data_IF_444562183922
#
_entry.id   IF_444562183922
#
_cell.length_a   1.000
_cell.length_b   1.000
_cell.length_c   1.000
_cell.angle_alpha   90.00
_cell.angle_beta   90.00
_cell.angle_gamma   90.00
#
_symmetry.space_group_name_H-M   'P 1'
#
loop_
_entity.id
_entity.type
_entity.pdbx_description
1 polymer ?
#
# COMPACT_ATOMS: atom_id res chain seq x y z
N UNK A 1 43.13 18.83 -12.96
CA UNK A 1 41.92 19.07 -12.00
C UNK A 1 40.73 18.56 -12.99
N UNK A 2 40.66 17.60 -12.69
CA UNK A 2 39.54 16.69 -13.28
C UNK A 2 38.07 16.93 -12.06
N UNK A 3 37.30 17.23 -12.94
CA UNK A 3 36.13 17.35 -12.60
C UNK A 3 35.32 15.82 -11.98
N UNK A 4 35.03 16.14 -10.48
CA UNK A 4 34.15 14.67 -10.20
C UNK A 4 33.18 14.44 -11.11
N UNK A 5 33.18 13.55 -12.45
CA UNK A 5 31.79 12.82 -12.53
C UNK A 5 30.98 12.53 -11.42
N UNK A 6 29.73 13.04 -11.13
CA UNK A 6 28.82 13.22 -10.30
C UNK A 6 27.64 11.76 -11.62
N UNK A 7 28.09 10.81 -11.46
CA UNK A 7 27.11 9.80 -12.51
C UNK A 7 26.29 9.27 -11.60
N UNK A 8 24.94 10.67 -11.83
CA UNK A 8 23.67 10.90 -11.90
C UNK A 8 23.32 9.56 -12.85
N UNK A 9 23.09 8.08 -11.68
CA UNK A 9 22.71 7.25 -12.76
C UNK A 9 21.23 7.39 -13.27
N UNK A 10 21.31 7.67 -14.64
CA UNK A 10 19.93 7.77 -15.18
C UNK A 10 19.05 6.77 -15.60
N UNK A 11 18.19 6.56 -14.41
CA UNK A 11 17.21 5.17 -14.38
C UNK A 11 16.05 5.54 -15.37
N UNK A 12 15.33 4.35 -15.52
CA UNK A 12 13.66 4.00 -15.64
C UNK A 12 12.66 4.29 -14.37
N UNK A 13 11.97 5.13 -14.76
CA UNK A 13 10.91 4.67 -13.72
C UNK A 13 10.62 3.28 -13.43
N UNK A 14 10.71 2.40 -14.57
CA UNK A 14 10.42 1.28 -14.25
C UNK A 14 11.31 0.05 -13.52
N UNK A 15 13.07 0.66 -13.60
CA UNK A 15 14.02 0.42 -12.91
C UNK A 15 14.13 0.55 -10.92
N UNK A 16 13.56 1.95 -10.91
CA UNK A 16 13.44 2.52 -9.77
C UNK A 16 12.12 1.40 -9.29
N UNK A 17 11.04 0.95 -9.78
CA UNK A 17 9.81 0.25 -9.20
C UNK A 17 9.97 -1.46 -9.00
N UNK A 18 11.35 -1.80 -9.55
CA UNK A 18 11.38 -3.20 -9.85
C UNK A 18 12.43 -3.42 -9.32
N UNK A 19 13.07 -2.30 -8.22
CA UNK A 19 13.98 -3.00 -7.33
C UNK A 19 13.79 -4.17 -7.10
N UNK A 20 14.94 -4.86 -6.72
CA UNK A 20 14.58 -6.55 -6.04
C UNK A 20 14.85 -6.25 -4.46
N UNK A 21 13.78 -7.17 -4.10
CA UNK A 21 14.35 -6.53 -3.02
C UNK A 21 14.70 -7.98 -2.02
N UNK A 22 15.53 -8.01 -1.24
CA UNK A 22 16.18 -8.41 0.05
C UNK A 22 14.93 -9.44 0.93
N UNK A 23 15.39 -10.89 1.02
CA UNK A 23 14.45 -11.06 1.57
C UNK A 23 14.32 -10.93 3.73
N UNK A 24 13.25 -10.42 4.12
CA UNK A 24 13.17 -9.81 5.02
C UNK A 24 12.47 -10.85 6.30
N UNK A 25 12.91 -11.34 7.32
CA UNK A 25 13.18 -12.25 8.20
C UNK A 25 12.05 -11.36 8.86
N UNK A 26 10.72 -12.53 9.33
CA UNK A 26 9.65 -12.36 10.34
C UNK A 26 9.73 -13.91 11.42
N UNK A 27 9.97 -13.21 12.46
CA UNK A 27 9.97 -14.02 13.71
C UNK A 27 8.40 -14.46 14.59
N UNK A 28 7.46 -13.48 13.78
CA UNK A 28 6.28 -13.38 13.90
C UNK A 28 5.37 -14.81 14.10
N UNK A 29 5.05 -15.10 15.16
CA UNK A 29 3.59 -16.75 14.89
C UNK A 29 2.40 -15.72 14.97
N UNK A 30 0.93 -16.19 14.14
CA UNK A 30 0.26 -15.79 13.84
C UNK A 30 -0.54 -16.08 15.44
N UNK A 31 -0.88 -14.43 15.97
CA UNK A 31 -1.74 -15.14 17.35
C UNK A 31 -3.10 -15.16 17.58
N UNK A 32 -3.06 -16.23 17.90
CA UNK A 32 -5.11 -16.54 18.27
C UNK A 32 -5.27 -15.68 18.39
N UNK A 33 -5.27 -14.39 19.08
CA UNK A 33 -6.01 -13.53 19.93
C UNK A 33 -6.30 -12.56 19.19
N UNK A 34 -5.36 -12.60 18.03
CA UNK A 34 -6.10 -11.12 16.94
C UNK A 34 -7.14 -11.96 16.10
N UNK A 35 -7.53 -13.28 15.96
CA UNK A 35 -9.19 -13.37 15.19
C UNK A 35 -9.95 -12.92 16.06
N UNK A 36 -11.02 -12.69 15.99
CA UNK A 36 -12.31 -12.64 16.29
C UNK A 36 -13.12 -13.94 16.80
N UNK A 37 -12.77 -13.94 18.04
CA UNK A 37 -14.20 -14.77 18.33
C UNK A 37 -15.31 -15.41 17.53
N UNK A 38 -15.26 -16.21 16.56
CA UNK A 38 -16.83 -16.69 15.89
C UNK A 38 -17.76 -16.46 16.13
N UNK A 39 -18.12 -16.91 17.20
CA UNK A 39 -19.04 -16.64 18.20
C UNK A 39 -19.83 -15.26 18.25
N UNK A 40 -18.83 -14.18 18.36
CA UNK A 40 -19.31 -12.82 18.40
C UNK A 40 -18.93 -11.92 16.93
N UNK A 41 -18.49 -12.94 15.64
CA UNK A 41 -18.55 -11.92 14.49
C UNK A 41 -19.45 -10.94 14.13
N UNK A 42 -20.79 -11.42 14.12
CA UNK A 42 -21.82 -10.31 14.21
C UNK A 42 -22.06 -9.24 15.22
N UNK A 43 -21.36 -9.26 16.48
CA UNK A 43 -21.32 -8.19 17.54
C UNK A 43 -20.44 -7.05 17.07
N UNK A 44 -18.95 -7.35 16.37
CA UNK A 44 -17.81 -6.24 16.18
C UNK A 44 -17.98 -5.13 16.11
N UNK A 45 -18.62 -4.11 16.59
CA UNK A 45 -18.54 -2.62 16.47
C UNK A 45 -18.05 -1.84 15.20
N UNK A 46 -16.96 -2.60 15.75
CA UNK A 46 -16.04 -1.94 14.41
C UNK A 46 -16.03 -2.33 13.40
N UNK A 47 -16.68 -3.31 12.88
CA UNK A 47 -17.22 -4.12 11.09
C UNK A 47 -18.97 -4.25 11.34
N UNK A 48 -19.00 -3.40 10.14
CA UNK A 48 -20.35 -3.63 9.48
C UNK A 48 -20.51 -4.90 8.78
N UNK A 49 -20.83 -6.21 8.57
CA UNK A 49 -20.34 -7.45 7.62
C UNK A 49 -21.34 -7.58 6.70
N UNK A 50 -22.57 -6.52 6.71
CA UNK A 50 -23.61 -6.23 5.44
C UNK A 50 -23.12 -5.52 4.49
N UNK A 51 -21.79 -4.92 4.74
CA UNK A 51 -21.61 -3.31 3.39
C UNK A 51 -20.36 -4.56 2.74
N UNK A 52 -19.83 -5.65 3.12
CA UNK A 52 -19.04 -6.51 2.33
C UNK A 52 -19.58 -7.56 1.48
N UNK A 53 -20.75 -7.53 1.13
CA UNK A 53 -21.72 -8.99 0.53
C UNK A 53 -21.51 -9.16 -0.87
N UNK A 54 -20.49 -8.17 -1.58
CA UNK A 54 -20.86 -8.04 -3.00
C UNK A 54 -19.15 -7.63 -3.81
N UNK A 55 -18.24 -9.13 -3.16
CA UNK A 55 -17.22 -8.81 -3.56
C UNK A 55 -17.09 -9.99 -4.96
N UNK A 56 -16.37 -8.72 -6.13
CA UNK A 56 -16.16 -9.60 -6.86
C UNK A 56 -14.49 -9.04 -7.42
N UNK A 57 -13.74 -9.85 -8.03
CA UNK A 57 -12.62 -9.87 -8.99
C UNK A 57 -12.68 -8.71 -10.04
N UNK A 58 -11.68 -7.54 -10.17
CA UNK A 58 -11.23 -6.76 -10.61
C UNK A 58 -10.41 -7.34 -12.54
N UNK A 59 -11.13 -8.39 -13.50
CA UNK A 59 -10.37 -8.68 -14.13
C UNK A 59 -9.35 -7.67 -14.94
N UNK A 60 -9.98 -6.49 -15.48
CA UNK A 60 -9.25 -5.58 -15.91
C UNK A 60 -7.25 -5.29 -15.28
N UNK A 61 -8.06 -5.35 -13.87
CA UNK A 61 -6.88 -4.75 -13.29
C UNK A 61 -5.98 -5.87 -13.10
N UNK A 62 -5.20 -5.69 -14.13
CA UNK A 62 -3.85 -6.84 -14.09
C UNK A 62 -2.71 -6.42 -15.17
N UNK A 63 -1.07 -6.53 -14.66
CA UNK A 63 -0.13 -6.08 -15.06
C UNK A 63 -0.22 -6.09 -16.26
N UNK A 64 -1.10 -6.87 -17.51
CA UNK A 64 -0.29 -7.00 -18.85
C UNK A 64 -1.43 -5.52 -18.95
N UNK A 65 -2.94 -5.43 -18.93
CA UNK A 65 -3.23 -3.54 -18.86
C UNK A 65 -2.80 -2.76 -18.42
N UNK A 66 -2.01 -2.65 -16.57
CA UNK A 66 -1.23 -1.72 -16.58
C UNK A 66 -0.49 -1.30 -17.35
N UNK A 67 0.31 -2.65 -17.88
CA UNK A 67 1.93 -2.46 -18.69
C UNK A 67 1.27 -1.76 -20.40
N UNK A 68 0.45 -1.87 -20.89
CA UNK A 68 -0.24 -1.56 -21.95
C UNK A 68 -0.80 0.34 -21.73
N UNK A 69 -1.29 0.20 -20.95
CA UNK A 69 -1.76 1.64 -20.49
C UNK A 69 -0.48 2.56 -20.45
N UNK A 70 0.39 2.15 -19.08
CA UNK A 70 0.67 2.84 -18.95
C UNK A 70 2.50 2.48 -19.12
N UNK A 71 2.90 1.31 -19.56
CA UNK A 71 4.15 0.82 -19.73
C UNK A 71 5.12 2.04 -20.18
N UNK A 72 5.43 2.59 -21.64
CA UNK A 72 5.80 3.72 -22.09
C UNK A 72 6.08 4.78 -20.83
N UNK A 73 5.21 5.41 -20.04
CA UNK A 73 5.80 5.88 -19.07
C UNK A 73 6.75 5.12 -17.76
N UNK A 74 6.72 4.15 -17.89
CA UNK A 74 7.54 3.30 -17.08
C UNK A 74 9.14 3.03 -17.60
N UNK A 75 9.00 3.29 -18.95
CA UNK A 75 10.71 2.82 -19.73
C UNK A 75 10.49 4.49 -19.42
N UNK A 76 9.87 5.89 -19.38
CA UNK A 76 10.73 7.56 -19.44
C UNK A 76 11.86 7.11 -18.46
N UNK A 77 12.95 8.03 -18.66
CA UNK A 77 13.95 8.27 -17.65
C UNK A 77 13.37 9.00 -16.84
N UNK A 78 13.99 8.55 -15.57
CA UNK A 78 13.31 8.81 -14.00
C UNK A 78 14.54 9.56 -13.04
N UNK A 79 14.61 10.85 -13.11
CA UNK A 79 15.71 11.44 -12.29
C UNK A 79 14.92 12.16 -11.19
N UNK A 80 15.19 11.85 -9.83
CA UNK A 80 14.09 11.72 -8.54
C UNK A 80 15.50 13.15 -8.12
N UNK A 81 14.72 14.16 -7.56
CA UNK A 81 15.38 15.43 -6.84
C UNK A 81 16.26 14.89 -5.43
N UNK A 82 16.31 13.68 -4.78
CA UNK A 82 16.08 12.99 -4.14
C UNK A 82 16.91 11.32 -4.25
N UNK A 83 17.98 11.09 -3.88
CA UNK A 83 18.60 9.92 -3.55
C UNK A 83 17.18 8.27 -3.40
N UNK A 84 16.95 7.83 -4.47
CA UNK A 84 16.55 6.26 -4.51
C UNK A 84 16.49 5.40 -3.54
N UNK A 85 15.42 5.48 -2.54
CA UNK A 85 16.08 4.52 -1.36
C UNK A 85 15.70 2.65 -1.82
N UNK A 86 17.16 2.20 -1.63
CA UNK A 86 18.08 1.75 -2.19
C UNK A 86 17.23 -0.04 -0.37
N UNK A 87 17.05 -1.27 -1.60
CA UNK A 87 16.20 -2.40 -0.70
C UNK A 87 17.15 -2.92 0.16
N UNK A 88 18.79 -2.70 -0.27
CA UNK A 88 19.30 -4.05 0.44
C UNK A 88 20.12 -3.15 0.86
N UNK A 89 20.09 -2.08 1.36
CA UNK A 89 20.92 -1.03 2.42
C UNK A 89 20.41 -0.40 3.65
N UNK A 90 18.75 -0.25 2.90
CA UNK A 90 17.52 -0.15 4.01
C UNK A 90 16.76 -1.25 5.11
N UNK A 91 16.52 -2.31 4.01
CA UNK A 91 15.61 -3.62 4.26
C UNK A 91 16.57 -4.98 4.62
N UNK A 92 17.88 -4.74 3.98
CA UNK A 92 18.64 -6.03 3.62
C UNK A 92 19.28 -6.56 5.25
N UNK A 93 19.46 -7.35 6.06
CA UNK A 93 19.89 -7.71 7.08
C UNK A 93 19.55 -6.34 8.34
N UNK A 94 19.11 -5.30 7.97
CA UNK A 94 18.89 -4.33 9.01
C UNK A 94 17.25 -4.86 9.63
N UNK A 95 16.38 -5.32 8.72
CA UNK A 95 14.86 -5.09 9.73
C UNK A 95 14.96 -7.04 10.16
N UNK A 96 14.55 -7.13 10.96
CA UNK A 96 13.56 -8.63 11.08
C UNK A 96 12.47 -8.38 11.86
N UNK A 97 11.13 -8.47 11.54
CA UNK A 97 10.08 -8.38 12.26
C UNK A 97 10.21 -9.66 13.23
N UNK A 98 10.03 -8.92 14.49
CA UNK A 98 9.58 -9.50 15.84
C UNK A 98 8.29 -9.11 16.34
N UNK A 99 7.93 -7.85 16.34
CA UNK A 99 6.55 -7.42 16.65
C UNK A 99 6.09 -6.66 15.48
N UNK A 100 4.81 -6.90 15.54
CA UNK A 100 3.86 -6.32 14.11
C UNK A 100 4.60 -5.14 13.95
N UNK A 101 4.57 -4.24 14.89
CA UNK A 101 5.08 -2.75 14.72
C UNK A 101 6.51 -2.71 13.41
N UNK A 102 7.28 -3.58 13.46
CA UNK A 102 8.15 -3.84 12.53
C UNK A 102 8.27 -3.60 11.16
N UNK A 103 6.87 -3.77 10.61
CA UNK A 103 6.18 -3.84 9.25
C UNK A 103 5.92 -2.50 9.17
N UNK A 104 5.81 -1.54 9.56
CA UNK A 104 6.59 0.00 9.20
C UNK A 104 7.62 0.28 9.08
N UNK A 105 8.85 -0.57 8.98
CA UNK A 105 9.98 -0.27 8.51
C UNK A 105 9.88 -0.67 6.61
N UNK A 106 9.24 -1.71 6.51
CA UNK A 106 8.66 -1.82 4.76
C UNK A 106 8.06 -1.02 4.19
N UNK A 107 6.35 -0.30 5.23
CA UNK A 107 5.55 0.37 4.40
C UNK A 107 6.12 1.90 4.47
N UNK A 108 7.29 2.60 5.77
CA UNK A 108 8.21 3.58 4.81
C UNK A 108 8.97 3.33 4.25
N UNK A 109 9.38 2.48 3.32
CA UNK A 109 10.49 2.04 2.49
C UNK A 109 9.87 2.36 1.54
N UNK A 110 9.05 1.18 1.28
CA UNK A 110 7.54 1.92 0.24
C UNK A 110 7.32 2.70 0.18
N UNK A 111 6.83 4.15 1.06
CA UNK A 111 6.84 5.04 1.08
C UNK A 111 7.69 6.12 0.15
N UNK A 112 8.31 5.83 0.84
CA UNK A 112 9.82 7.00 0.52
C UNK A 112 9.88 6.45 -1.18
N UNK A 113 9.96 5.42 -1.93
CA UNK A 113 10.14 4.76 -2.99
C UNK A 113 8.54 5.78 -3.78
N UNK A 114 7.44 5.00 -3.39
CA UNK A 114 6.12 6.20 -3.96
C UNK A 114 6.35 7.26 -4.35
N UNK A 115 6.69 8.19 -3.13
CA UNK A 115 6.44 8.99 -2.95
C UNK A 115 7.37 10.18 -4.53
N UNK A 116 8.44 9.60 -4.26
CA UNK A 116 9.64 9.83 -5.60
C UNK A 116 8.88 9.39 -6.65
N UNK A 117 8.36 8.64 -7.06
CA UNK A 117 8.02 7.77 -8.13
C UNK A 117 6.13 8.27 -9.01
N UNK A 118 5.10 8.64 -7.88
CA UNK A 118 4.19 9.11 -7.95
C UNK A 118 4.05 10.67 -8.48
N UNK A 119 4.71 11.55 -7.75
CA UNK A 119 4.93 12.86 -8.26
C UNK A 119 5.88 13.09 -9.55
N UNK A 120 6.58 11.94 -10.57
CA UNK A 120 7.03 11.67 -11.22
C UNK A 120 5.37 11.65 -12.40
N UNK A 121 5.27 10.56 -12.03
CA UNK A 121 4.29 9.90 -13.34
C UNK A 121 3.26 10.55 -13.23
N UNK A 122 2.50 11.55 -11.90
CA UNK A 122 1.21 12.26 -12.28
C UNK A 122 1.58 13.64 -13.15
N UNK A 123 3.02 14.19 -12.58
CA UNK A 123 3.40 15.35 -14.07
C UNK A 123 3.22 15.18 -15.23
N UNK A 124 4.05 14.19 -15.90
CA UNK A 124 3.77 12.96 -16.73
C UNK A 124 2.90 13.21 -17.19
N UNK A 125 2.18 11.97 -17.23
CA UNK A 125 0.32 12.57 -16.83
C UNK A 125 -0.34 13.42 -17.22
N UNK A 126 -0.11 14.64 -16.90
CA UNK A 126 -0.62 15.64 -16.44
C UNK A 126 -2.28 15.38 -15.51
N UNK A 127 -2.27 14.79 -14.67
CA UNK A 127 -3.51 14.15 -13.90
C UNK A 127 -3.48 14.59 -12.76
N UNK A 128 -4.49 15.48 -12.77
CA UNK A 128 -5.09 16.50 -11.36
C UNK A 128 -3.86 18.02 -11.20
N UNK A 129 -3.62 19.27 -12.59
CA UNK A 129 -2.56 19.63 -12.01
C UNK A 129 -2.51 20.54 -11.24
N UNK A 130 -3.21 21.07 -11.04
CA UNK A 130 -3.40 21.86 -9.73
C UNK A 130 -3.86 21.65 -7.85
N UNK A 131 -3.68 19.93 -8.17
CA UNK A 131 -3.84 19.04 -6.92
C UNK A 131 -2.29 18.73 -6.58
N UNK A 132 -2.04 18.44 -5.14
CA UNK A 132 -0.72 18.00 -4.78
C UNK A 132 -1.01 16.05 -4.43
N UNK A 133 -0.66 15.34 -4.97
CA UNK A 133 -0.27 13.84 -3.92
C UNK A 133 -0.18 14.01 -2.71
N UNK A 134 -0.70 13.43 -1.29
CA UNK A 134 0.08 13.32 -0.68
C UNK A 134 0.24 11.83 0.01
N UNK A 135 0.75 11.38 0.44
CA UNK A 135 0.91 9.83 0.88
C UNK A 135 1.26 9.99 2.13
N UNK A 136 0.77 9.75 3.16
CA UNK A 136 0.99 9.55 4.61
C UNK A 136 1.05 8.26 5.30
N UNK A 137 1.83 7.22 5.77
CA UNK A 137 2.19 6.06 6.17
C UNK A 137 1.85 5.83 8.15
N UNK A 138 1.55 5.27 8.80
CA UNK A 138 1.98 4.45 9.71
C UNK A 138 3.56 4.89 10.22
N UNK A 139 3.55 6.08 11.27
CA UNK A 139 5.11 6.54 11.76
C UNK A 139 5.20 5.94 13.03
N UNK A 140 5.53 5.12 13.93
CA UNK A 140 6.21 4.76 15.39
C UNK A 140 4.76 4.44 15.85
N UNK A 141 4.28 3.54 14.93
CA UNK A 141 3.01 2.63 15.72
C UNK A 141 1.60 3.77 15.63
N UNK A 142 1.66 5.30 14.59
CA UNK A 142 0.72 5.87 15.22
C UNK A 142 0.24 5.57 13.79
N UNK A 143 -0.51 5.05 13.87
CA UNK A 143 -1.77 4.72 12.37
C UNK A 143 -2.49 6.61 11.84
N UNK A 144 -2.66 6.06 10.08
CA UNK A 144 -2.62 7.09 9.80
C UNK A 144 -4.80 7.06 9.81
N UNK A 145 -5.58 8.01 9.83
CA UNK A 145 -6.56 7.89 10.37
C UNK A 145 -7.44 8.20 9.07
N UNK A 146 -8.29 7.70 8.54
CA UNK A 146 -9.48 7.91 7.80
C UNK A 146 -10.63 8.22 8.52
N UNK A 147 -11.20 9.91 8.04
CA UNK A 147 -12.34 9.82 8.75
C UNK A 147 -13.72 8.98 8.44
N UNK A 148 -14.78 8.91 8.93
CA UNK A 148 -15.64 7.57 8.28
C UNK A 148 -16.85 8.32 8.00
N UNK A 149 -17.55 7.83 6.73
CA UNK A 149 -18.32 8.12 6.03
C UNK A 149 -19.31 8.62 7.42
N UNK A 150 -20.09 7.48 8.16
CA UNK A 150 -20.68 7.72 9.26
C UNK A 150 -20.02 7.85 10.37
N UNK A 151 -20.60 8.37 11.51
CA UNK A 151 -20.13 8.76 12.58
C UNK A 151 -19.76 7.02 13.14
N UNK A 152 -19.76 6.11 13.03
CA UNK A 152 -19.69 4.98 13.94
C UNK A 152 -17.99 4.24 13.90
N UNK A 153 -17.17 4.81 13.16
CA UNK A 153 -16.02 3.77 13.53
C UNK A 153 -14.62 4.25 12.53
N UNK A 154 -13.99 5.06 12.89
CA UNK A 154 -12.70 5.30 12.93
C UNK A 154 -11.85 4.47 12.38
N UNK A 155 -11.40 4.14 10.78
CA UNK A 155 -10.70 2.91 10.18
C UNK A 155 -9.05 3.45 10.63
N UNK A 156 -8.26 2.74 10.98
CA UNK A 156 -6.92 2.72 11.28
C UNK A 156 -6.24 1.67 10.08
N UNK A 157 -5.69 2.36 8.98
CA UNK A 157 -4.66 2.67 8.08
C UNK A 157 -2.97 2.58 8.32
N UNK A 158 -2.32 1.77 7.22
CA UNK A 158 -1.11 2.19 7.43
C UNK A 158 -0.75 2.78 6.22
N UNK A 159 -0.97 2.66 5.24
CA UNK A 159 -1.08 4.06 4.56
C UNK A 159 -2.15 4.47 3.25
N UNK A 160 -1.96 5.75 3.46
CA UNK A 160 -2.65 6.73 2.58
C UNK A 160 -2.25 7.41 1.45
N UNK A 161 -2.76 7.47 0.25
CA UNK A 161 -2.65 8.39 -0.79
C UNK A 161 -4.16 9.00 -0.62
N UNK A 162 -3.68 10.40 -1.19
CA UNK A 162 -5.02 11.26 -1.07
C UNK A 162 -4.46 12.26 -1.93
N UNK A 163 -5.86 13.32 -3.05
CA UNK A 163 -5.59 14.24 -3.52
C UNK A 163 -5.65 15.29 -2.73
N UNK A 164 -4.94 16.58 -2.51
CA UNK A 164 -5.11 17.91 -1.38
C UNK A 164 -4.72 18.91 -2.33
N UNK A 165 -5.75 20.02 -2.48
CA UNK A 165 -5.84 20.79 -3.00
C UNK A 165 -4.98 22.01 -2.31
N UNK A 166 -4.14 22.72 -2.69
CA UNK A 166 -3.35 23.67 -1.67
C UNK A 166 -4.02 25.04 -1.81
N UNK A 167 -5.14 25.52 -2.26
CA UNK A 167 -5.56 26.74 -2.87
C UNK A 167 -7.41 26.58 -1.92
N UNK A 168 -7.21 25.41 -1.09
CA UNK A 168 -8.48 25.75 -0.94
C UNK A 168 -8.28 24.70 0.51
N UNK A 169 -9.10 24.83 1.53
CA UNK A 169 -9.62 24.23 2.84
C UNK A 169 -10.56 22.89 2.33
N UNK A 170 -10.41 22.41 0.99
CA UNK A 170 -11.27 21.36 1.19
C UNK A 170 -10.51 20.33 1.72
N UNK A 171 -11.57 19.41 2.06
CA UNK A 171 -10.90 17.59 2.26
C UNK A 171 -10.33 17.30 1.34
N UNK A 172 -8.77 16.67 2.12
CA UNK A 172 -8.21 15.74 0.96
C UNK A 172 -9.15 14.49 0.61
N UNK A 173 -9.07 14.17 -0.89
CA UNK A 173 -9.67 13.17 -1.57
C UNK A 173 -8.63 11.83 -1.50
N UNK A 174 -9.55 11.02 -0.62
CA UNK A 174 -8.49 9.93 -0.61
C UNK A 174 -8.69 8.63 -1.92
N UNK A 175 -7.42 8.37 -2.46
CA UNK A 175 -7.68 7.75 -3.50
C UNK A 175 -6.98 6.25 -3.17
N UNK A 176 -5.91 6.11 -2.04
CA UNK A 176 -5.44 4.78 -1.99
C UNK A 176 -5.43 4.74 -0.23
N UNK A 177 -6.22 3.39 0.37
CA UNK A 177 -5.63 3.20 2.04
C UNK A 177 -5.13 1.46 1.39
N UNK A 178 -4.58 1.33 2.74
CA UNK A 178 -4.07 0.03 2.76
C UNK A 178 -3.12 -0.20 4.14
N UNK A 179 -3.31 -1.64 4.45
CA UNK A 179 -2.75 -2.24 5.36
C UNK A 179 -2.00 -2.80 5.09
N UNK A 180 -0.82 -3.11 5.99
CA UNK A 180 0.06 -4.25 6.22
C UNK A 180 0.47 -5.53 6.99
N UNK A 181 0.42 -6.35 6.38
CA UNK A 181 0.63 -7.32 7.27
C UNK A 181 2.01 -8.91 7.06
N UNK A 182 2.72 -8.80 7.80
CA UNK A 182 3.22 -10.02 7.52
C UNK A 182 3.16 -11.25 6.89
N UNK A 183 3.79 -11.94 6.25
CA UNK A 183 3.48 -13.13 4.85
C UNK A 183 3.42 -13.78 5.72
N UNK A 184 3.66 -14.37 7.29
CA UNK A 184 3.69 -15.46 8.03
C UNK A 184 1.83 -15.01 8.78
N UNK A 185 0.95 -14.61 8.51
CA UNK A 185 0.02 -14.41 9.27
C UNK A 185 -0.65 -14.03 8.27
N UNK A 186 -0.64 -13.72 6.70
CA UNK A 186 -0.83 -13.15 5.67
C UNK A 186 -0.75 -13.79 4.21
N UNK A 187 -1.04 -14.86 3.37
CA UNK A 187 -0.43 -15.34 2.43
C UNK A 187 -1.55 -14.53 0.94
N UNK A 188 -0.86 -13.49 0.39
CA UNK A 188 -1.66 -12.87 -0.55
C UNK A 188 -1.54 -14.20 -2.06
N UNK A 189 -0.56 -14.86 -2.04
CA UNK A 189 -0.21 -15.77 -2.59
C UNK A 189 -1.67 -16.76 -2.51
N UNK A 190 -2.05 -17.71 -1.04
CA UNK A 190 -3.14 -18.57 -1.24
C UNK A 190 -4.15 -17.46 -2.10
N UNK A 191 -4.26 -16.32 -1.16
CA UNK A 191 -5.79 -15.47 -2.25
C UNK A 191 -5.84 -15.42 -3.63
N UNK A 192 -4.77 -15.20 -3.95
CA UNK A 192 -4.53 -15.16 -5.35
C UNK A 192 -5.08 -15.81 -6.35
N UNK A 193 -4.89 -17.56 -5.65
CA UNK A 193 -5.22 -18.78 -6.30
C UNK A 193 -6.43 -19.31 -6.07
N UNK A 194 -7.08 -18.94 -5.26
CA UNK A 194 -8.56 -19.18 -4.95
C UNK A 194 -9.06 -18.43 -4.03
N UNK A 195 -10.00 -17.35 -4.53
CA UNK A 195 -10.42 -16.74 -3.46
C UNK A 195 -11.85 -17.45 -2.64
N UNK A 196 -12.13 -18.64 -3.59
CA UNK A 196 -12.93 -19.24 -2.53
C UNK A 196 -12.71 -20.38 -1.51
N UNK A 197 -10.93 -20.71 -1.52
CA UNK A 197 -10.74 -21.46 -0.18
C UNK A 197 -9.83 -21.11 0.42
N UNK A 198 -9.93 -19.82 0.88
CA UNK A 198 -9.57 -18.83 1.78
C UNK A 198 -9.59 -19.35 2.75
N UNK A 199 -8.64 -19.87 3.91
CA UNK A 199 -9.28 -20.12 5.30
C UNK A 199 -9.28 -18.22 6.07
N UNK A 200 -10.11 -18.73 7.46
CA UNK A 200 -10.37 -17.56 8.00
C UNK A 200 -9.76 -16.43 8.35
N UNK A 201 -8.22 -16.91 8.18
CA UNK A 201 -6.89 -15.38 8.48
C UNK A 201 -7.09 -14.49 7.55
N UNK A 202 -6.75 -15.49 6.38
CA UNK A 202 -6.88 -14.71 4.90
C UNK A 202 -8.48 -13.84 4.53
N UNK A 203 -9.12 -14.57 4.42
CA UNK A 203 -10.49 -13.84 4.63
C UNK A 203 -10.50 -12.42 5.45
N UNK A 204 -10.06 -12.73 6.53
CA UNK A 204 -10.21 -11.76 7.82
C UNK A 204 -9.56 -10.46 7.40
N UNK A 205 -7.88 -10.54 6.88
CA UNK A 205 -7.41 -9.57 6.29
C UNK A 205 -8.33 -8.61 4.75
N UNK A 206 -8.88 -9.64 4.30
CA UNK A 206 -9.51 -9.11 3.09
C UNK A 206 -10.77 -8.67 3.82
N UNK A 207 -11.10 -8.76 4.65
CA UNK A 207 -12.89 -8.50 5.04
C UNK A 207 -12.17 -6.55 5.77
N UNK A 208 -10.89 -6.32 6.62
CA UNK A 208 -10.22 -5.52 7.09
C UNK A 208 -10.00 -4.51 5.82
N UNK A 209 -9.39 -4.99 4.62
CA UNK A 209 -9.28 -3.86 3.39
C UNK A 209 -10.20 -3.09 3.24
N UNK A 210 -11.45 -4.48 2.73
CA UNK A 210 -12.85 -4.05 2.60
C UNK A 210 -13.58 -3.25 2.82
N UNK A 211 -13.30 -2.93 4.52
CA UNK A 211 -14.00 -2.23 5.46
C UNK A 211 -13.53 -0.76 4.91
N UNK A 212 -12.03 -1.09 5.14
CA UNK A 212 -11.17 0.13 5.16
C UNK A 212 -11.43 1.15 4.05
N UNK A 213 -11.46 0.12 2.90
CA UNK A 213 -11.52 1.27 1.72
C UNK A 213 -13.05 1.66 1.06
N UNK A 214 -14.24 0.95 1.97
CA UNK A 214 -15.61 1.36 2.02
C UNK A 214 -15.31 2.69 2.70
N UNK A 215 -15.12 2.64 4.11
CA UNK A 215 -14.97 4.16 4.86
C UNK A 215 -14.32 5.37 4.07
N UNK A 216 -12.72 4.45 3.44
CA UNK A 216 -12.70 5.41 2.91
C UNK A 216 -12.91 6.23 1.23
N UNK A 217 -14.43 5.75 0.89
CA UNK A 217 -15.18 5.71 -0.12
C UNK A 217 -14.13 5.29 -1.46
N UNK A 218 -13.32 4.25 -1.51
CA UNK A 218 -12.25 3.79 -2.26
C UNK A 218 -12.45 2.54 -3.10
N UNK A 219 -12.17 2.34 -4.26
CA UNK A 219 -12.17 0.84 -4.32
C UNK A 219 -11.03 -0.21 -3.70
N UNK A 220 -11.48 -1.15 -3.16
CA UNK A 220 -10.43 -2.03 -2.80
C UNK A 220 -10.09 -3.13 -4.03
N UNK A 221 -8.77 -3.48 -4.15
CA UNK A 221 -8.49 -4.24 -5.03
C UNK A 221 -6.83 -5.22 -4.40
N UNK A 222 -6.44 -5.59 -4.88
CA UNK A 222 -4.78 -6.55 -4.56
C UNK A 222 -4.62 -7.17 -6.20
N UNK A 223 -2.85 -6.77 -6.31
CA UNK A 223 -2.37 -6.81 -7.11
C UNK A 223 -1.71 -8.39 -6.37
N UNK A 224 -1.70 -9.25 -7.45
CA UNK A 224 -0.83 -10.93 -7.07
C UNK A 224 0.14 -10.99 -8.17
N UNK A 225 1.27 -11.22 -7.81
CA UNK A 225 2.64 -11.02 -8.70
C UNK A 225 2.38 -12.75 -8.99
N UNK A 226 2.34 -13.03 -9.70
CA UNK A 226 2.86 -14.54 -9.91
C UNK A 226 3.64 -14.90 -9.45
#
# INVERSE_FOLDING_TARGET
MEDPMSLEGSMTLREALRQQRPPVHSNLTPDPSDLPDPENEEDDPRFNWQLVENVSRWDEFNLTNLENGYGRLLDQNFTPNTVVPQPQQELGHVVIINQPEDINHLIRWNHRLMNLTLDFSKSHLRIHPHRVLRHECTIAGVRVVVPPIERRVQSDVDHVISLASPLDNTPAEILVTGIGKPSSEFSMRSVANDVRALNEDNLWAIKELAHSCYNAKTRYGYVCKP
#
